data_IF_434855141248
#
_entry.id   IF_434855141248
#
_cell.length_a   1.000
_cell.length_b   1.000
_cell.length_c   1.000
_cell.angle_alpha   90.00
_cell.angle_beta   90.00
_cell.angle_gamma   90.00
#
_symmetry.space_group_name_H-M   'P 1'
#
loop_
_entity.id
_entity.type
_entity.pdbx_description
1 polymer ?
#
# COMPACT_ATOMS: atom_id res chain seq x y z
N UNK A 1 46.37 -25.10 -7.10
CA UNK A 1 44.94 -24.96 -5.62
C UNK A 1 44.26 -23.12 -6.71
N UNK A 2 43.05 -23.29 -6.98
CA UNK A 2 42.65 -22.45 -8.04
C UNK A 2 41.01 -21.84 -7.00
N UNK A 3 41.05 -20.21 -7.36
CA UNK A 3 40.49 -19.36 -6.70
C UNK A 3 39.22 -19.55 -7.47
N UNK A 4 37.61 -19.45 -6.65
CA UNK A 4 36.71 -18.87 -6.58
C UNK A 4 36.06 -18.43 -7.91
N UNK A 5 34.47 -18.71 -8.07
CA UNK A 5 33.65 -17.40 -8.79
C UNK A 5 31.95 -18.24 -8.97
N UNK A 6 31.14 -17.43 -7.90
CA UNK A 6 30.48 -17.71 -7.79
C UNK A 6 29.17 -16.85 -8.37
N UNK A 7 28.72 -17.19 -9.41
CA UNK A 7 27.94 -16.36 -10.70
C UNK A 7 26.38 -16.28 -9.83
N UNK A 8 26.06 -14.74 -9.16
CA UNK A 8 24.64 -14.41 -9.04
C UNK A 8 23.85 -14.41 -10.45
N UNK A 9 22.97 -15.36 -10.65
CA UNK A 9 21.87 -15.46 -11.88
C UNK A 9 20.82 -13.94 -11.33
N UNK A 10 20.63 -12.82 -11.96
CA UNK A 10 19.77 -11.94 -11.57
C UNK A 10 18.40 -12.28 -12.33
N UNK A 11 17.04 -12.38 -11.50
CA UNK A 11 15.99 -12.77 -11.97
C UNK A 11 15.44 -11.47 -12.43
N UNK A 12 15.00 -10.98 -13.85
CA UNK A 12 14.55 -10.15 -14.54
C UNK A 12 13.45 -9.86 -14.08
N UNK A 13 12.56 -8.29 -13.82
CA UNK A 13 11.57 -8.53 -13.97
C UNK A 13 10.80 -8.24 -15.22
N UNK A 14 9.77 -8.56 -15.65
CA UNK A 14 8.74 -7.90 -17.01
C UNK A 14 8.00 -9.32 -17.61
N UNK A 15 7.04 -9.34 -17.50
CA UNK A 15 5.86 -9.56 -18.51
C UNK A 15 4.74 -9.54 -18.20
N UNK A 16 4.37 -7.97 -18.48
CA UNK A 16 2.33 -7.57 -18.11
C UNK A 16 2.26 -7.32 -19.68
N UNK A 17 1.22 -8.22 -20.52
CA UNK A 17 0.44 -7.57 -21.60
C UNK A 17 0.30 -8.79 -22.32
N UNK A 18 -1.00 -8.80 -23.26
CA UNK A 18 -2.03 -8.59 -22.98
C UNK A 18 -3.27 -9.45 -23.73
N UNK A 19 -4.40 -10.06 -23.44
CA UNK A 19 -5.48 -10.26 -24.37
C UNK A 19 -4.79 -11.18 -25.57
N UNK A 20 -6.05 -12.27 -25.38
CA UNK A 20 -6.25 -13.46 -26.90
C UNK A 20 -7.39 -14.46 -26.16
N UNK A 21 -8.69 -14.38 -26.41
CA UNK A 21 -9.63 -15.49 -26.07
C UNK A 21 -9.51 -16.68 -26.90
N UNK A 22 -9.82 -17.52 -25.93
CA UNK A 22 -10.47 -19.19 -26.45
C UNK A 22 -9.24 -20.40 -26.50
N UNK A 23 -9.64 -20.97 -25.67
CA UNK A 23 -10.17 -22.25 -25.74
C UNK A 23 -8.88 -23.48 -25.91
N UNK A 24 -8.09 -24.04 -25.35
CA UNK A 24 -7.87 -25.66 -25.20
C UNK A 24 -7.92 -25.90 -23.54
N UNK A 25 -8.82 -26.39 -23.07
CA UNK A 25 -8.88 -27.47 -21.96
C UNK A 25 -7.24 -28.28 -22.09
N UNK A 26 -6.19 -27.66 -21.07
CA UNK A 26 -4.94 -28.44 -20.92
C UNK A 26 -5.46 -28.94 -19.41
N UNK A 27 -6.35 -29.81 -18.43
CA UNK A 27 -6.21 -30.81 -17.62
C UNK A 27 -4.58 -30.63 -17.89
N UNK A 28 -3.19 -30.47 -17.27
CA UNK A 28 -2.49 -30.93 -16.79
C UNK A 28 -2.99 -31.10 -15.46
N UNK A 29 -3.04 -32.55 -15.30
CA UNK A 29 -2.78 -32.97 -13.98
C UNK A 29 -1.63 -33.04 -13.52
N UNK A 30 -1.22 -31.81 -13.12
CA UNK A 30 0.03 -30.81 -12.42
C UNK A 30 -0.11 -31.72 -10.80
N UNK A 31 0.55 -33.14 -10.83
CA UNK A 31 1.08 -33.69 -10.06
C UNK A 31 0.91 -33.54 -8.51
N UNK A 32 0.02 -34.49 -7.69
CA UNK A 32 -0.05 -34.87 -6.48
C UNK A 32 1.02 -34.53 -5.80
N UNK A 33 1.94 -34.19 -6.40
CA UNK A 33 3.93 -33.82 -5.72
C UNK A 33 4.14 -32.05 -5.30
N UNK A 34 2.58 -31.62 -5.13
CA UNK A 34 2.54 -30.28 -4.18
C UNK A 34 2.93 -30.75 -2.77
N UNK A 35 4.32 -30.72 -2.94
CA UNK A 35 5.19 -31.34 -1.22
C UNK A 35 4.66 -30.81 -0.43
N UNK A 36 4.16 -31.18 0.74
CA UNK A 36 3.44 -30.93 1.85
C UNK A 36 4.77 -30.22 2.52
N UNK A 37 4.76 -28.28 1.97
CA UNK A 37 6.03 -27.60 3.05
C UNK A 37 6.23 -28.29 4.04
N UNK A 38 7.81 -28.32 4.27
CA UNK A 38 8.67 -29.45 5.03
C UNK A 38 7.69 -28.22 6.01
N UNK A 39 8.08 -28.96 7.74
CA UNK A 39 7.59 -28.22 8.89
C UNK A 39 8.83 -27.03 8.84
N UNK A 40 9.99 -27.37 8.40
CA UNK A 40 11.10 -25.97 8.40
C UNK A 40 10.92 -24.79 7.16
N UNK A 41 10.70 -25.50 6.61
CA UNK A 41 9.82 -24.35 5.15
C UNK A 41 8.68 -23.53 5.12
N UNK A 42 7.77 -24.12 6.50
CA UNK A 42 6.70 -23.59 6.79
C UNK A 42 7.05 -22.44 7.87
N UNK A 43 8.17 -22.92 8.04
CA UNK A 43 9.05 -21.58 9.38
C UNK A 43 9.50 -20.87 8.57
N UNK A 44 10.51 -21.04 7.90
CA UNK A 44 11.12 -19.81 7.12
C UNK A 44 10.06 -18.97 6.07
N UNK A 45 9.43 -19.63 5.59
CA UNK A 45 8.21 -18.61 4.94
C UNK A 45 7.10 -17.78 5.84
N UNK A 46 6.53 -18.72 7.04
CA UNK A 46 6.28 -17.50 7.43
C UNK A 46 6.94 -16.28 8.02
N UNK A 47 8.28 -16.90 8.55
CA UNK A 47 8.97 -15.67 9.22
C UNK A 47 8.91 -14.26 7.85
N UNK A 48 9.23 -14.98 6.87
CA UNK A 48 9.75 -14.41 5.17
C UNK A 48 8.27 -13.67 5.13
N UNK A 49 7.35 -14.15 5.58
CA UNK A 49 5.87 -12.94 4.71
C UNK A 49 5.50 -12.31 5.92
N UNK A 50 5.78 -12.84 7.12
CA UNK A 50 5.57 -11.86 8.19
C UNK A 50 6.36 -10.75 7.92
N UNK A 51 7.82 -10.99 7.48
CA UNK A 51 8.64 -9.42 7.42
C UNK A 51 8.47 -8.89 6.54
N UNK A 52 7.82 -9.30 5.05
CA UNK A 52 7.53 -8.28 3.87
C UNK A 52 6.29 -7.95 4.27
N UNK A 53 5.10 -8.36 5.13
CA UNK A 53 4.02 -7.50 5.87
C UNK A 53 4.44 -6.80 6.75
N UNK A 54 5.34 -6.30 7.12
CA UNK A 54 6.00 -5.56 8.35
C UNK A 54 6.57 -4.43 7.37
N UNK A 55 7.26 -5.07 6.49
CA UNK A 55 8.41 -3.89 5.51
C UNK A 55 6.80 -3.11 4.74
N UNK A 56 6.02 -3.38 4.31
CA UNK A 56 4.96 -2.79 3.70
C UNK A 56 3.93 -2.33 4.73
N UNK A 57 4.02 -2.58 5.66
CA UNK A 57 3.08 -1.58 6.75
C UNK A 57 4.06 -0.08 7.04
N UNK A 58 5.39 -0.33 7.51
CA UNK A 58 6.33 0.68 7.54
C UNK A 58 6.56 1.42 6.19
N UNK A 59 6.35 1.20 5.50
CA UNK A 59 6.64 2.02 3.62
C UNK A 59 4.74 2.98 3.84
N UNK A 60 3.55 2.31 4.49
CA UNK A 60 2.74 3.09 4.17
C UNK A 60 2.63 3.75 5.61
N UNK A 61 3.00 3.68 7.01
CA UNK A 61 3.11 4.84 7.83
C UNK A 61 4.12 5.91 7.23
N UNK A 62 5.64 5.47 6.49
CA UNK A 62 6.45 6.80 6.10
C UNK A 62 5.50 7.46 5.05
N UNK A 63 4.64 6.94 4.17
CA UNK A 63 3.94 7.82 3.34
C UNK A 63 2.40 8.81 3.76
N UNK A 64 2.04 8.22 4.98
CA UNK A 64 1.48 8.88 6.52
C UNK A 64 2.10 10.21 6.69
N UNK A 65 3.08 9.77 7.11
CA UNK A 65 4.09 10.96 7.71
C UNK A 65 4.46 11.97 6.75
N UNK A 66 4.78 11.76 5.50
CA UNK A 66 4.96 12.77 4.14
C UNK A 66 3.71 13.57 4.17
N UNK A 67 2.79 12.86 4.36
CA UNK A 67 1.50 13.84 3.21
C UNK A 67 0.85 14.61 4.47
N UNK A 68 0.87 14.11 6.05
CA UNK A 68 0.39 14.97 6.78
C UNK A 68 1.14 15.67 7.54
N UNK A 69 1.20 17.57 7.36
CA UNK A 69 2.05 18.53 7.84
C UNK A 69 2.62 18.42 9.00
N UNK A 70 1.45 18.48 10.08
CA UNK A 70 1.86 18.13 11.57
C UNK A 70 2.71 16.90 11.98
N UNK A 71 2.77 15.55 11.08
CA UNK A 71 3.83 14.40 11.37
C UNK A 71 5.31 14.82 11.56
N UNK A 72 6.22 14.37 11.92
CA UNK A 72 7.84 14.34 11.78
C UNK A 72 8.07 13.20 11.37
N UNK A 73 9.29 13.19 10.76
CA UNK A 73 10.00 12.03 10.63
C UNK A 73 10.49 11.40 11.45
N UNK A 74 10.55 11.84 12.92
CA UNK A 74 10.56 11.03 14.26
C UNK A 74 9.52 10.05 14.93
N UNK A 75 8.35 10.77 14.05
CA UNK A 75 6.79 10.00 14.61
C UNK A 75 6.88 9.01 14.19
N UNK A 76 7.40 8.92 13.05
CA UNK A 76 7.02 7.37 11.67
C UNK A 76 6.75 5.83 12.79
N UNK A 77 7.38 5.97 13.81
CA UNK A 77 6.95 4.73 14.73
C UNK A 77 6.24 4.42 15.75
N UNK A 78 5.24 5.24 15.47
CA UNK A 78 4.29 6.06 16.71
C UNK A 78 2.81 5.66 16.28
N UNK A 79 2.36 4.62 15.89
CA UNK A 79 1.07 3.75 15.08
C UNK A 79 -0.43 5.25 15.52
N UNK A 80 -0.14 5.38 16.82
CA UNK A 80 -1.41 5.94 17.66
C UNK A 80 -1.40 7.43 17.69
N UNK A 81 0.01 7.89 17.69
CA UNK A 81 -0.12 9.39 16.70
C UNK A 81 0.00 9.71 15.65
N UNK A 82 0.44 8.87 14.81
CA UNK A 82 0.38 8.58 13.56
C UNK A 82 -1.22 8.77 13.29
N UNK A 83 -1.87 7.99 13.84
CA UNK A 83 -3.51 8.15 13.58
C UNK A 83 -4.18 9.01 14.17
N UNK A 84 -4.07 9.83 15.15
CA UNK A 84 -4.69 11.08 16.18
C UNK A 84 -4.26 11.97 15.15
N UNK A 85 -2.86 12.45 15.04
CA UNK A 85 -2.68 13.62 14.17
C UNK A 85 -3.04 13.76 12.28
N UNK A 86 -3.39 12.22 12.03
CA UNK A 86 -4.21 12.05 10.62
C UNK A 86 -5.74 12.16 10.61
N UNK A 87 -6.40 11.96 11.93
CA UNK A 87 -7.47 11.83 12.06
C UNK A 87 -8.03 13.89 12.39
N UNK A 88 -7.50 14.09 13.13
CA UNK A 88 -7.16 15.77 13.19
C UNK A 88 -6.40 16.56 11.85
N UNK A 89 -5.52 15.73 10.57
CA UNK A 89 -5.60 16.89 9.83
C UNK A 89 -6.73 16.68 8.96
N UNK A 90 -7.21 14.95 8.75
CA UNK A 90 -8.39 15.08 7.95
C UNK A 90 -9.76 15.78 8.46
N UNK A 91 -10.33 16.21 9.45
CA UNK A 91 -11.11 17.15 9.88
C UNK A 91 -10.69 18.51 9.32
N UNK A 92 -9.72 18.81 9.59
CA UNK A 92 -8.99 20.12 9.02
C UNK A 92 -9.44 20.51 8.00
N UNK A 93 -8.97 19.06 7.33
CA UNK A 93 -9.09 19.31 5.26
C UNK A 93 -10.98 19.65 5.31
N UNK A 94 -11.89 18.95 5.93
CA UNK A 94 -13.25 18.73 5.48
C UNK A 94 -13.51 20.61 6.02
N UNK A 95 -13.25 20.95 7.37
CA UNK A 95 -13.41 22.25 7.64
C UNK A 95 -12.97 23.21 6.72
N UNK A 96 -11.72 23.43 6.63
CA UNK A 96 -11.44 23.98 4.80
C UNK A 96 -12.19 23.89 3.54
N UNK A 97 -12.45 22.74 3.14
CA UNK A 97 -13.23 22.61 2.13
C UNK A 97 -14.30 23.27 2.42
N UNK A 98 -15.29 23.17 3.52
CA UNK A 98 -16.33 23.83 3.58
C UNK A 98 -16.15 25.36 3.47
N UNK A 99 -15.45 25.72 4.44
CA UNK A 99 -15.34 27.68 4.19
C UNK A 99 -15.07 27.85 2.41
N UNK A 100 -13.84 27.24 1.97
CA UNK A 100 -13.72 27.37 0.75
C UNK A 100 -15.07 27.58 -0.05
N UNK A 101 -15.50 25.83 0.26
CA UNK A 101 -17.03 26.64 -0.28
C UNK A 101 -18.11 27.69 -0.52
N UNK A 102 -18.44 27.81 1.18
CA UNK A 102 -18.94 28.76 1.46
C UNK A 102 -18.55 30.34 0.62
N UNK A 103 -17.17 30.29 0.99
CA UNK A 103 -16.26 31.80 -0.11
C UNK A 103 -16.81 31.47 -1.74
N UNK A 104 -16.72 30.31 -2.13
CA UNK A 104 -16.99 30.32 -3.68
C UNK A 104 -18.85 30.60 -3.94
N UNK A 105 -19.71 30.28 -2.80
CA UNK A 105 -21.10 30.57 -2.92
C UNK A 105 -20.52 32.01 -3.29
N UNK A 106 -19.99 32.55 -1.84
CA UNK A 106 -20.44 34.35 -2.00
C UNK A 106 -20.16 34.85 -3.17
N UNK A 107 -19.02 34.71 -3.97
CA UNK A 107 -18.51 35.14 -5.23
C UNK A 107 -19.62 34.64 -6.24
N UNK A 108 -20.87 34.16 -6.30
CA UNK A 108 -21.56 33.58 -6.92
C UNK A 108 -20.77 32.72 -7.64
N UNK A 109 -19.69 31.53 -7.56
CA UNK A 109 -18.84 30.61 -8.40
C UNK A 109 -19.54 29.50 -7.71
N UNK A 110 -19.72 28.88 -9.05
CA UNK A 110 -20.15 27.10 -8.58
C UNK A 110 -19.25 26.26 -8.54
N UNK A 111 -19.42 25.57 -6.86
CA UNK A 111 -18.31 24.60 -6.85
C UNK A 111 -18.86 23.00 -7.50
N UNK A 112 -17.65 22.72 -7.87
CA UNK A 112 -17.61 21.21 -8.64
C UNK A 112 -18.24 20.22 -7.50
N UNK A 113 -18.71 19.14 -8.11
CA UNK A 113 -19.90 18.70 -7.15
C UNK A 113 -18.59 17.54 -6.38
N UNK A 114 -17.48 17.18 -7.08
CA UNK A 114 -16.55 16.19 -6.81
C UNK A 114 -15.75 16.47 -5.63
N UNK A 115 -16.22 18.05 -5.15
CA UNK A 115 -14.87 18.65 -4.13
C UNK A 115 -15.96 18.98 -2.70
N UNK A 116 -17.28 18.91 -2.93
CA UNK A 116 -18.66 18.63 -1.78
C UNK A 116 -17.92 17.19 -1.15
N UNK A 117 -17.31 17.72 0.18
CA UNK A 117 -16.81 16.64 0.92
C UNK A 117 -17.87 17.04 2.16
N UNK A 118 -18.81 15.99 2.68
CA UNK A 118 -18.90 16.15 4.50
C UNK A 118 -18.45 15.19 5.20
N UNK A 119 -17.97 15.63 6.11
CA UNK A 119 -17.44 14.95 7.48
C UNK A 119 -18.79 14.05 7.92
N UNK A 120 -18.55 12.62 8.00
CA UNK A 120 -20.10 12.12 8.38
C UNK A 120 -19.28 11.22 9.40
N UNK A 121 -19.54 11.62 10.61
CA UNK A 121 -19.51 10.85 11.84
C UNK A 121 -20.21 9.53 11.72
N UNK A 122 -19.38 8.12 11.70
CA UNK A 122 -20.00 6.94 11.69
C UNK A 122 -19.77 6.54 12.76
#
# INVERSE_FOLDING_TARGET
MAIGKVTKKRVSSNVIDADVTSSKVIFQEKDASREKLSHNQKRVNHVTSEQRRREILREYYDRLVKIVPDLEESENRSEWQIYVKTKNYLHWLYTRNEQLRKHLNYFNVTCPEHLVWEYREV
#
